data_IF_546646756386
#
_entry.id   IF_546646756386
#
_cell.length_a   1.000
_cell.length_b   1.000
_cell.length_c   1.000
_cell.angle_alpha   90.00
_cell.angle_beta   90.00
_cell.angle_gamma   90.00
#
_symmetry.space_group_name_H-M   'P 1'
#
loop_
_entity.id
_entity.type
_entity.pdbx_description
1 polymer ?
#
# COMPACT_ATOMS: atom_id res chain seq x y z
N UNK A 1 34.76 -2.49 -2.18
CA UNK A 1 33.66 -2.86 -3.29
C UNK A 1 31.75 -3.03 -2.50
N UNK A 2 31.63 -1.55 -3.02
CA UNK A 2 29.94 -1.52 -2.58
C UNK A 2 29.40 -2.47 -3.41
N UNK A 3 28.00 -3.37 -2.81
CA UNK A 3 27.15 -4.28 -3.47
C UNK A 3 25.70 -4.03 -3.18
N UNK A 4 25.14 -3.68 -3.77
CA UNK A 4 23.46 -3.18 -3.09
C UNK A 4 22.49 -4.39 -3.19
N UNK A 5 21.82 -4.88 -1.96
CA UNK A 5 20.78 -5.75 -1.31
C UNK A 5 19.91 -4.95 -1.32
N UNK A 6 18.62 -5.25 -1.96
CA UNK A 6 17.45 -4.59 -2.05
C UNK A 6 16.19 -5.36 -0.86
N UNK A 7 15.13 -4.42 -0.71
CA UNK A 7 14.44 -5.18 0.28
C UNK A 7 13.54 -6.16 -0.80
N UNK A 8 12.33 -6.10 -0.49
CA UNK A 8 11.56 -7.40 -1.37
C UNK A 8 9.96 -7.72 -0.69
N UNK A 9 9.54 -8.51 -1.47
CA UNK A 9 8.24 -9.18 -1.17
C UNK A 9 8.36 -10.29 -0.12
N UNK A 10 7.23 -10.63 1.16
CA UNK A 10 8.14 -11.49 2.39
C UNK A 10 6.48 -12.77 1.29
N UNK A 11 6.94 -13.72 0.84
CA UNK A 11 5.97 -14.41 0.22
C UNK A 11 5.76 -15.53 1.24
N UNK A 12 6.16 -15.52 3.03
CA UNK A 12 5.59 -16.04 3.77
C UNK A 12 3.95 -15.68 4.36
N UNK A 13 3.85 -14.71 3.66
CA UNK A 13 2.19 -13.35 4.11
C UNK A 13 1.25 -14.62 3.14
N UNK A 14 1.35 -15.34 2.13
CA UNK A 14 1.04 -15.84 1.21
C UNK A 14 0.15 -17.33 2.36
N UNK A 15 0.87 -17.67 3.28
CA UNK A 15 0.76 -19.04 4.20
C UNK A 15 -0.81 -18.70 4.93
N UNK A 16 -0.71 -17.46 5.13
CA UNK A 16 -2.06 -16.88 5.85
C UNK A 16 -3.48 -17.31 5.45
N UNK A 17 -3.97 -17.60 6.70
CA UNK A 17 -5.19 -18.00 6.02
C UNK A 17 -6.23 -16.95 5.80
N UNK A 18 -7.33 -17.27 5.61
CA UNK A 18 -8.31 -16.48 5.11
C UNK A 18 -9.23 -15.83 5.92
N UNK A 19 -9.46 -14.66 6.93
CA UNK A 19 -10.22 -14.54 8.27
C UNK A 19 -11.31 -13.78 7.70
N UNK A 20 -12.58 -15.45 8.08
CA UNK A 20 -13.86 -14.81 7.87
C UNK A 20 -14.40 -13.53 8.52
N UNK A 21 -13.74 -13.45 9.87
CA UNK A 21 -14.19 -12.44 10.70
C UNK A 21 -13.72 -10.93 10.49
N UNK A 22 -12.84 -10.67 9.75
CA UNK A 22 -12.10 -9.45 9.29
C UNK A 22 -13.05 -9.14 8.01
N UNK A 23 -13.69 -10.05 6.97
CA UNK A 23 -14.34 -9.50 6.06
C UNK A 23 -15.55 -9.21 6.26
N UNK A 24 -16.01 -10.33 7.04
CA UNK A 24 -17.35 -9.66 7.45
C UNK A 24 -17.41 -8.14 8.33
N UNK A 25 -16.86 -8.12 9.19
CA UNK A 25 -16.58 -6.92 10.10
C UNK A 25 -16.50 -5.49 9.33
N UNK A 26 -15.97 -5.67 8.27
CA UNK A 26 -15.53 -4.73 7.30
C UNK A 26 -16.32 -4.41 6.48
N UNK A 27 -16.97 -5.23 6.24
CA UNK A 27 -17.38 -5.94 4.29
C UNK A 27 -16.97 -5.49 3.28
N UNK A 28 -15.81 -6.25 3.19
CA UNK A 28 -14.44 -6.08 2.57
C UNK A 28 -14.97 -6.88 0.74
N UNK A 29 -16.12 -8.00 0.96
CA UNK A 29 -16.58 -8.75 -0.23
C UNK A 29 -17.65 -7.59 -0.76
N UNK A 30 -18.12 -6.68 -0.16
CA UNK A 30 -19.20 -5.59 -0.48
C UNK A 30 -18.79 -4.29 -0.95
N UNK A 31 -18.04 -3.53 -0.18
CA UNK A 31 -17.38 -2.54 -0.44
C UNK A 31 -16.03 -2.09 -0.96
N UNK A 32 -15.79 -1.16 -1.61
CA UNK A 32 -15.15 -0.76 -2.61
C UNK A 32 -14.48 -0.01 -1.55
N UNK A 33 -13.44 -0.57 -0.86
CA UNK A 33 -12.58 -0.38 0.11
C UNK A 33 -10.89 -0.43 -0.20
N UNK A 34 -10.61 1.43 0.18
CA UNK A 34 -9.35 1.63 0.37
C UNK A 34 -8.52 1.47 2.04
N UNK A 35 -7.54 0.60 1.87
CA UNK A 35 -6.82 0.44 2.94
C UNK A 35 -5.52 1.27 2.75
N UNK A 36 -5.14 1.43 4.24
CA UNK A 36 -3.66 1.96 4.81
C UNK A 36 -3.51 1.00 5.60
N UNK A 37 -2.03 0.33 5.73
CA UNK A 37 -1.65 -0.69 7.50
C UNK A 37 -0.15 -0.26 7.11
N UNK A 38 -0.14 0.16 8.45
CA UNK A 38 1.25 0.37 8.72
C UNK A 38 1.81 1.62 9.52
N UNK A 39 2.97 2.04 10.19
CA UNK A 39 2.57 3.16 11.17
C UNK A 39 2.23 4.53 10.75
N UNK A 40 1.19 4.95 11.69
CA UNK A 40 0.75 6.41 11.27
C UNK A 40 1.46 7.54 11.69
N UNK A 41 2.58 7.70 11.28
CA UNK A 41 3.81 8.64 11.76
C UNK A 41 3.51 10.37 11.01
N UNK A 42 4.61 10.75 11.07
CA UNK A 42 4.96 12.00 10.66
C UNK A 42 5.57 11.54 9.22
N UNK A 43 6.29 10.71 8.81
CA UNK A 43 7.18 10.51 7.49
C UNK A 43 6.00 10.02 6.14
N UNK A 44 4.68 8.93 7.01
CA UNK A 44 3.63 9.13 5.84
C UNK A 44 3.08 10.08 5.32
N UNK A 45 2.95 10.95 5.78
CA UNK A 45 1.99 12.29 5.62
C UNK A 45 0.33 11.79 4.58
N UNK A 46 -0.17 11.27 6.06
CA UNK A 46 -1.38 10.47 5.87
C UNK A 46 -2.89 11.66 5.59
N UNK A 47 -2.31 13.21 6.17
CA UNK A 47 -3.18 14.02 5.79
C UNK A 47 -3.68 13.82 4.27
N UNK A 48 -2.98 13.71 3.66
CA UNK A 48 -3.63 13.68 1.86
C UNK A 48 -4.52 12.48 1.79
N UNK A 49 -4.54 11.43 2.67
CA UNK A 49 -5.66 10.21 2.88
C UNK A 49 -7.33 11.29 2.85
N UNK A 50 -6.80 11.92 4.05
CA UNK A 50 -8.46 13.00 4.62
C UNK A 50 -8.96 13.82 3.04
N UNK A 51 -7.56 14.67 3.15
CA UNK A 51 -8.06 15.62 1.81
C UNK A 51 -8.70 14.99 0.20
N UNK A 52 -8.01 13.54 0.44
CA UNK A 52 -8.42 12.83 -0.59
C UNK A 52 -9.92 12.63 -0.44
N UNK A 53 -10.72 11.87 0.92
CA UNK A 53 -11.96 11.22 0.72
C UNK A 53 -12.93 12.33 0.98
N UNK A 54 -12.02 13.73 1.17
CA UNK A 54 -13.26 14.84 1.55
C UNK A 54 -13.95 15.39 0.22
N UNK A 55 -12.23 15.38 -1.33
CA UNK A 55 -12.67 15.59 -2.40
C UNK A 55 -12.97 14.77 -3.10
N UNK A 56 -13.08 13.59 -2.82
CA UNK A 56 -13.27 12.60 -4.25
C UNK A 56 -14.87 12.53 -3.88
N UNK A 57 -15.56 12.21 -5.34
CA UNK A 57 -16.92 11.98 -5.54
C UNK A 57 -17.50 10.92 -5.21
N UNK A 58 -16.54 9.59 -5.13
CA UNK A 58 -17.03 8.29 -4.48
C UNK A 58 -17.34 8.45 -3.11
N UNK A 59 -18.13 9.09 -2.28
CA UNK A 59 -18.48 8.95 -0.90
C UNK A 59 -19.05 7.56 -0.05
N UNK A 60 -19.27 6.30 -1.29
CA UNK A 60 -19.40 5.14 -0.90
C UNK A 60 -18.41 4.54 -0.62
N UNK A 61 -17.08 4.78 -1.15
CA UNK A 61 -15.68 4.18 -0.40
C UNK A 61 -15.74 4.07 0.86
N UNK A 62 -14.85 3.55 1.49
CA UNK A 62 -14.67 3.04 2.75
C UNK A 62 -13.06 3.16 2.78
N UNK A 63 -12.51 3.97 3.59
CA UNK A 63 -11.32 3.99 3.99
C UNK A 63 -10.84 3.71 5.44
N UNK A 64 -9.63 2.51 5.43
CA UNK A 64 -9.68 1.89 6.53
C UNK A 64 -8.29 1.82 7.05
N UNK A 65 -8.08 2.23 8.32
CA UNK A 65 -6.29 2.80 8.56
C UNK A 65 -6.02 2.37 9.40
N UNK A 66 -5.29 0.64 9.40
CA UNK A 66 -4.88 0.20 10.26
C UNK A 66 -3.39 0.72 10.66
N UNK A 67 -2.88 0.83 11.88
CA UNK A 67 -2.08 1.08 12.73
C UNK A 67 -1.95 1.90 14.12
N UNK A 68 -1.01 2.41 14.10
CA UNK A 68 -0.79 3.25 15.23
C UNK A 68 0.55 4.35 15.49
N UNK A 69 0.15 5.18 15.49
CA UNK A 69 1.75 6.09 15.49
C UNK A 69 1.40 7.36 16.06
N UNK A 70 2.28 8.31 16.16
CA UNK A 70 2.21 9.99 16.54
C UNK A 70 1.10 10.47 15.92
N UNK A 71 0.71 10.43 14.67
CA UNK A 71 -0.46 11.45 14.32
C UNK A 71 -1.85 11.12 13.92
N UNK A 72 -2.04 9.19 14.87
CA UNK A 72 -3.39 8.56 14.77
C UNK A 72 -4.40 9.56 15.45
N UNK A 73 -4.05 10.07 16.42
CA UNK A 73 -5.19 10.63 17.28
C UNK A 73 -5.74 12.40 16.76
N UNK A 74 -5.27 12.75 16.19
CA UNK A 74 -4.58 14.41 15.65
C UNK A 74 -5.45 13.87 13.96
N UNK A 75 -5.03 12.94 13.22
CA UNK A 75 -5.75 12.38 12.35
C UNK A 75 -7.26 11.73 12.32
N UNK A 76 -7.66 11.36 13.74
CA UNK A 76 -9.05 10.70 13.60
C UNK A 76 -9.77 11.68 14.30
N UNK A 77 -9.21 12.92 14.57
CA UNK A 77 -9.75 14.15 15.36
C UNK A 77 -10.48 14.95 13.73
N UNK A 78 -9.45 15.09 13.27
CA UNK A 78 -10.00 16.04 11.50
C UNK A 78 -10.50 15.29 11.08
N UNK A 79 -10.40 14.17 11.02
CA UNK A 79 -11.52 13.35 10.02
C UNK A 79 -13.17 13.61 10.87
N UNK A 80 -12.98 13.49 12.03
CA UNK A 80 -14.43 13.67 12.39
C UNK A 80 -15.04 15.30 12.33
N UNK A 81 -14.30 15.76 12.69
CA UNK A 81 -14.20 17.54 12.50
C UNK A 81 -15.15 18.02 11.07
N UNK A 82 -14.38 17.11 10.00
CA UNK A 82 -14.55 16.63 8.64
C UNK A 82 -15.45 16.49 8.28
N UNK A 83 -16.55 15.11 9.25
CA UNK A 83 -17.53 14.96 8.80
C UNK A 83 -17.46 13.64 8.18
N UNK A 84 -15.79 13.16 7.92
CA UNK A 84 -15.95 11.98 7.13
C UNK A 84 -16.09 10.44 7.65
N UNK A 85 -17.68 10.48 7.46
CA UNK A 85 -17.54 9.09 8.40
C UNK A 85 -17.60 7.62 7.62
N UNK A 86 -16.27 8.31 6.22
CA UNK A 86 -15.99 7.08 5.68
C UNK A 86 -14.64 6.52 6.13
N UNK A 87 -14.28 6.99 6.55
CA UNK A 87 -12.23 7.15 7.57
C UNK A 87 -12.67 5.86 8.41
N UNK A 88 -11.93 4.98 8.71
CA UNK A 88 -12.17 4.95 10.20
C UNK A 88 -11.19 4.29 10.46
N UNK A 89 -10.36 4.84 11.51
CA UNK A 89 -8.86 4.42 12.36
C UNK A 89 -9.22 2.99 12.82
N UNK A 90 -8.60 1.99 12.41
CA UNK A 90 -8.79 0.11 12.81
C UNK A 90 -8.20 -0.43 13.90
N UNK A 91 -7.13 0.33 14.48
CA UNK A 91 -6.23 -0.14 15.29
C UNK A 91 -4.93 -0.38 14.47
N UNK A 92 -4.53 -1.34 15.23
CA UNK A 92 -3.35 -2.38 14.65
C UNK A 92 -3.43 -3.93 14.24
N UNK A 93 -3.63 -3.83 12.91
CA UNK A 93 -3.78 -5.32 12.38
C UNK A 93 -2.74 -6.26 12.42
N UNK A 94 -3.10 -7.86 13.02
CA UNK A 94 -2.36 -8.13 12.94
C UNK A 94 -1.20 -8.74 11.66
N UNK A 95 -0.35 -9.21 11.64
CA UNK A 95 0.53 -9.72 10.17
C UNK A 95 -0.27 -10.72 9.71
N UNK A 96 -0.51 -11.59 10.18
CA UNK A 96 -1.29 -13.04 9.76
C UNK A 96 -2.69 -12.06 8.97
N UNK A 97 -3.70 -11.16 9.33
CA UNK A 97 -4.73 -10.82 8.55
C UNK A 97 -4.43 -9.60 7.25
N UNK A 98 -3.28 -9.52 7.24
CA UNK A 98 -2.90 -8.56 6.11
C UNK A 98 -2.86 -9.27 5.04
N UNK A 99 -2.77 -10.50 4.59
CA UNK A 99 -2.76 -11.30 4.04
C UNK A 99 -4.29 -11.02 2.84
N UNK A 100 -5.17 -11.52 4.15
CA UNK A 100 -6.53 -11.32 3.54
C UNK A 100 -7.33 -10.02 3.86
N UNK A 101 -6.34 -9.06 4.09
CA UNK A 101 -7.04 -7.30 3.82
C UNK A 101 -6.82 -7.07 2.82
N UNK A 102 -5.74 -7.11 2.30
CA UNK A 102 -5.28 -6.98 1.10
C UNK A 102 -6.10 -7.69 -0.13
N UNK A 103 -6.46 -8.76 -0.30
CA UNK A 103 -7.17 -9.66 -1.07
C UNK A 103 -8.06 -9.35 -1.11
N UNK A 104 -8.92 -8.84 -0.23
CA UNK A 104 -10.43 -8.21 -0.82
C UNK A 104 -10.37 -6.45 -0.82
N UNK A 105 -9.50 -6.09 -0.36
CA UNK A 105 -9.14 -4.26 -0.76
C UNK A 105 -9.22 -4.72 -2.12
N UNK A 106 -9.59 -3.11 -2.51
CA UNK A 106 -9.92 -2.75 -3.83
C UNK A 106 -8.62 -1.69 -4.13
N UNK A 107 -8.14 -1.16 -3.50
CA UNK A 107 -6.88 -0.58 -3.58
C UNK A 107 -6.18 -0.12 -2.09
N UNK A 108 -4.62 -0.25 -2.42
CA UNK A 108 -3.84 0.04 -1.06
C UNK A 108 -3.72 1.62 -1.03
N UNK A 109 -3.56 2.68 -0.37
CA UNK A 109 -2.85 3.53 -0.34
C UNK A 109 -1.72 3.97 0.89
N UNK A 110 -0.78 4.52 -0.54
CA UNK A 110 0.65 4.32 0.21
C UNK A 110 1.42 5.76 0.11
N UNK A 111 1.56 6.21 1.15
CA UNK A 111 1.97 7.88 1.15
C UNK A 111 3.60 7.99 1.24
N UNK A 112 3.93 8.56 1.30
CA UNK A 112 5.48 9.41 1.65
C UNK A 112 5.10 10.95 1.37
N UNK A 113 5.34 11.20 2.42
CA UNK A 113 5.39 12.85 3.10
C UNK A 113 6.05 13.73 2.40
N UNK A 114 7.07 13.59 1.36
CA UNK A 114 8.33 14.82 0.60
C UNK A 114 8.64 13.61 -0.27
N UNK A 115 9.12 14.12 -1.59
CA UNK A 115 10.33 13.83 -2.15
C UNK A 115 11.47 13.32 -2.45
N UNK A 116 11.78 13.91 -0.71
CA UNK A 116 13.27 13.24 -0.24
C UNK A 116 13.32 12.35 -0.13
N UNK A 117 12.65 11.31 0.26
CA UNK A 117 11.91 9.72 0.24
C UNK A 117 12.27 8.88 -1.03
N UNK A 118 12.47 9.74 -2.19
CA UNK A 118 12.48 8.96 -3.33
C UNK A 118 13.22 7.98 -3.95
N UNK A 119 14.66 7.75 -2.94
CA UNK A 119 15.36 6.15 -2.90
C UNK A 119 14.63 5.37 -1.56
N UNK A 120 13.73 5.47 -1.09
CA UNK A 120 13.11 4.76 -0.17
C UNK A 120 11.74 3.74 -0.81
N UNK A 121 11.79 2.81 -0.74
CA UNK A 121 10.50 1.44 -1.21
C UNK A 121 10.11 1.24 -0.17
N UNK A 122 8.69 1.69 0.08
CA UNK A 122 8.14 0.81 1.16
C UNK A 122 7.58 -0.38 1.03
N UNK A 123 8.00 -1.33 1.99
CA UNK A 123 7.48 -2.54 1.93
C UNK A 123 6.25 -3.23 1.64
N UNK A 124 5.22 -2.30 1.82
CA UNK A 124 4.11 -2.02 1.65
C UNK A 124 4.00 -2.35 0.26
N UNK A 125 4.56 -1.37 -1.01
CA UNK A 125 4.40 -1.92 -2.19
C UNK A 125 4.71 -3.01 -2.27
N UNK A 126 5.89 -3.66 -2.14
CA UNK A 126 5.95 -5.44 -2.26
C UNK A 126 4.83 -6.29 -2.05
N UNK A 127 4.56 -6.11 -1.04
CA UNK A 127 3.18 -6.82 -0.10
C UNK A 127 2.07 -6.71 -1.06
N UNK A 128 1.51 -5.15 -1.21
CA UNK A 128 0.32 -4.91 -2.23
C UNK A 128 0.36 -5.98 -3.37
N UNK A 129 1.01 -5.49 -3.90
CA UNK A 129 1.24 -6.20 -5.49
C UNK A 129 1.60 -7.39 -5.69
N UNK A 130 2.35 -7.96 -4.39
CA UNK A 130 2.58 -9.57 -4.74
C UNK A 130 1.33 -10.16 -4.21
N UNK A 131 0.37 -9.43 -3.30
CA UNK A 131 -1.20 -10.37 -2.83
C UNK A 131 -1.98 -9.96 -4.08
N UNK A 132 -1.76 -8.77 -4.96
CA UNK A 132 -2.76 -8.29 -6.35
C UNK A 132 -3.30 -7.58 -6.04
N UNK A 133 -3.50 -6.50 -4.79
CA UNK A 133 -3.78 -5.09 -4.56
C UNK A 133 -3.61 -4.53 -5.50
N UNK A 134 -4.20 -3.43 -5.82
CA UNK A 134 -4.05 -2.59 -6.62
C UNK A 134 -2.83 -0.77 -5.69
N UNK A 135 -2.66 -0.29 -5.80
CA UNK A 135 -1.75 0.84 -5.62
C UNK A 135 -1.82 1.94 -5.81
N UNK A 136 -2.43 2.99 -5.03
CA UNK A 136 -2.25 4.51 -4.73
C UNK A 136 -1.21 4.55 -4.16
N UNK A 137 -0.09 5.10 -5.15
CA UNK A 137 1.11 5.33 -4.22
C UNK A 137 1.39 6.74 -4.66
N UNK A 138 1.45 7.28 -3.29
CA UNK A 138 2.45 8.90 -3.15
C UNK A 138 3.91 8.99 -2.99
N UNK A 139 4.37 9.31 -4.11
CA UNK A 139 5.78 9.23 -3.86
C UNK A 139 6.62 9.35 -5.18
N UNK A 140 7.58 9.49 -5.46
CA UNK A 140 8.54 9.69 -6.81
C UNK A 140 9.79 8.54 -6.63
N UNK A 141 10.24 8.57 -7.86
CA UNK A 141 11.68 7.28 -8.05
C UNK A 141 11.27 5.96 -8.01
N UNK A 142 12.35 4.93 -7.24
CA UNK A 142 12.48 3.84 -7.68
C UNK A 142 11.07 3.15 -7.36
N UNK A 143 9.76 3.44 -6.26
CA UNK A 143 9.00 2.76 -5.81
C UNK A 143 7.63 3.26 -6.57
N UNK A 144 8.04 4.68 -7.26
CA UNK A 144 6.79 4.27 -8.56
C UNK A 144 7.32 3.79 -9.93
N UNK A 145 8.42 3.55 -10.14
CA UNK A 145 9.20 2.24 -11.25
C UNK A 145 8.32 1.18 -11.08
N UNK A 146 8.33 0.54 -10.29
CA UNK A 146 7.85 -0.97 -9.75
C UNK A 146 6.28 -0.83 -9.76
N UNK A 147 5.63 0.74 -9.53
CA UNK A 147 4.13 0.31 -9.34
C UNK A 147 3.72 0.48 -10.65
N UNK A 148 4.39 1.12 -11.92
CA UNK A 148 4.22 1.60 -13.28
C UNK A 148 4.39 -0.14 -14.07
N UNK A 149 5.69 -0.79 -13.53
CA UNK A 149 6.06 -2.04 -14.29
C UNK A 149 4.95 -2.99 -13.54
N UNK A 150 4.45 -2.51 -12.86
CA UNK A 150 3.28 -3.81 -12.43
C UNK A 150 2.05 -3.72 -12.78
N UNK A 151 2.02 -2.58 -13.80
CA UNK A 151 0.32 -1.65 -13.93
C UNK A 151 -0.79 -1.81 -13.53
N UNK A 152 -0.55 -1.98 -11.98
CA UNK A 152 -1.67 -2.08 -10.82
C UNK A 152 -1.51 -0.82 -9.74
N UNK A 153 -1.62 0.48 -10.70
CA UNK A 153 -1.09 1.26 -9.80
C UNK A 153 -1.40 2.32 -10.36
N UNK A 154 -1.08 3.73 -9.79
CA UNK A 154 -0.67 5.45 -9.68
C UNK A 154 0.11 5.41 -8.81
N UNK A 155 0.82 6.73 -9.71
CA UNK A 155 1.72 7.35 -8.88
C UNK A 155 1.39 8.94 -8.55
N UNK A 156 1.33 9.71 -7.44
CA UNK A 156 1.27 11.14 -7.38
C UNK A 156 2.27 11.38 -6.36
N UNK A 157 2.74 12.72 -7.32
CA UNK A 157 4.18 13.11 -6.43
C UNK A 157 3.36 13.77 -5.36
N UNK A 158 4.41 13.68 -4.25
CA UNK A 158 4.06 14.34 -2.68
C UNK A 158 4.30 15.76 -2.84
N UNK A 159 4.64 16.50 -3.99
CA UNK A 159 4.15 17.93 -4.14
C UNK A 159 2.87 18.76 -4.98
N UNK A 160 2.45 16.97 -5.31
CA UNK A 160 1.28 17.40 -6.48
C UNK A 160 0.17 16.96 -5.79
N UNK A 161 -0.33 16.69 -4.38
CA UNK A 161 -1.26 15.37 -3.60
C UNK A 161 -2.70 16.62 -4.07
N UNK A 162 -2.74 17.98 -4.13
CA UNK A 162 -3.95 18.48 -5.04
C UNK A 162 -4.53 18.02 -6.17
N UNK A 163 -3.73 16.52 -6.87
CA UNK A 163 -4.36 16.15 -7.70
C UNK A 163 -4.86 14.25 -7.40
N UNK A 164 -4.76 14.55 -6.03
CA UNK A 164 -4.92 12.64 -5.49
C UNK A 164 -6.37 12.30 -5.28
N UNK A 165 -7.14 13.39 -5.27
CA UNK A 165 -8.73 12.91 -5.53
C UNK A 165 -9.52 12.34 -6.85
N UNK A 166 -8.43 13.57 -7.88
CA UNK A 166 -8.74 12.77 -9.45
C UNK A 166 -8.29 11.50 -10.31
N UNK A 167 -6.78 11.60 -9.27
CA UNK A 167 -6.54 9.77 -10.09
C UNK A 167 -7.27 9.04 -9.16
N UNK A 168 -7.38 9.38 -7.83
CA UNK A 168 -7.79 8.37 -6.79
C UNK A 168 -9.79 7.76 -7.65
N UNK A 169 -10.24 9.08 -8.14
CA UNK A 169 -11.49 9.06 -8.98
C UNK A 169 -11.40 7.65 -10.28
N UNK A 170 -10.04 8.59 -10.76
CA UNK A 170 -10.15 7.97 -12.21
C UNK A 170 -9.67 6.38 -12.11
N UNK A 171 -8.88 6.03 -10.80
CA UNK A 171 -8.58 4.43 -10.32
C UNK A 171 -9.81 4.08 -10.16
N UNK A 172 -11.04 4.46 -9.43
CA UNK A 172 -12.24 3.46 -9.24
C UNK A 172 -13.05 3.41 -10.29
N UNK A 173 -12.74 4.76 -11.45
CA UNK A 173 -13.68 4.01 -12.61
C UNK A 173 -13.19 3.48 -13.40
N UNK A 174 -12.09 3.15 -13.54
CA UNK A 174 -11.34 2.33 -14.48
C UNK A 174 -10.77 1.01 -13.68
N UNK A 175 -11.35 0.50 -12.68
CA UNK A 175 -10.60 -0.31 -11.17
C UNK A 175 -9.98 -1.84 -12.62
N UNK A 176 -11.41 -2.11 -13.07
CA UNK A 176 -11.23 -3.14 -13.62
C UNK A 176 -9.54 -3.43 -14.68
N UNK A 177 -9.25 -2.53 -15.22
CA UNK A 177 -8.09 -2.17 -16.02
C UNK A 177 -6.59 -2.14 -14.96
N UNK A 178 -6.72 -2.07 -13.72
CA UNK A 178 -5.57 -2.66 -12.73
C UNK A 178 -6.14 -3.44 -12.30
N UNK A 179 -7.13 -4.28 -11.86
CA UNK A 179 -7.34 -5.51 -11.19
C UNK A 179 -7.28 -6.73 -12.36
N UNK A 180 -7.00 -6.43 -13.69
CA UNK A 180 -6.69 -7.29 -14.86
C UNK A 180 -5.51 -7.99 -14.83
N UNK A 181 -4.10 -7.05 -13.92
CA UNK A 181 -2.75 -7.29 -13.91
C UNK A 181 -2.31 -7.97 -12.32
N UNK A 182 -3.53 -8.66 -11.72
CA UNK A 182 -3.40 -9.44 -10.34
C UNK A 182 -2.00 -10.13 -10.53
N UNK A 183 -2.58 -11.08 -11.40
CA UNK A 183 -1.39 -12.43 -12.24
C UNK A 183 0.15 -11.85 -11.86
N UNK A 184 -0.03 -10.86 -13.08
CA UNK A 184 1.58 -10.62 -13.69
C UNK A 184 2.04 -9.47 -12.95
N UNK A 185 1.11 -8.58 -11.70
CA UNK A 185 1.92 -8.29 -10.97
C UNK A 185 2.37 -9.45 -9.55
N UNK A 186 1.68 -9.99 -9.37
CA UNK A 186 1.95 -10.99 -7.85
C UNK A 186 3.52 -11.73 -8.56
N UNK A 187 3.65 -12.16 -10.18
CA UNK A 187 4.92 -12.71 -10.68
C UNK A 187 5.70 -12.01 -10.35
N UNK A 188 5.49 -10.89 -11.07
CA UNK A 188 6.64 -9.74 -10.89
C UNK A 188 7.00 -9.69 -9.65
N UNK A 189 6.63 -9.63 -8.46
CA UNK A 189 6.76 -9.22 -7.50
C UNK A 189 7.75 -10.82 -6.72
N UNK A 190 7.52 -12.10 -7.17
CA UNK A 190 7.74 -13.59 -7.01
C UNK A 190 9.12 -13.52 -8.10
N UNK A 191 9.25 -12.86 -9.03
CA UNK A 191 10.33 -12.70 -9.91
C UNK A 191 11.22 -12.20 -9.48
N UNK A 192 11.23 -10.63 -8.92
CA UNK A 192 11.87 -9.65 -9.28
C UNK A 192 12.43 -9.87 -7.88
N UNK A 193 11.36 -9.66 -7.36
CA UNK A 193 11.23 -8.81 -6.00
C UNK A 193 11.10 -9.61 -4.77
N UNK A 194 11.26 -11.14 -4.76
CA UNK A 194 11.27 -11.68 -3.76
C UNK A 194 12.30 -11.73 -2.58
N UNK A 195 11.75 -11.56 -1.37
CA UNK A 195 12.82 -11.36 -0.05
C UNK A 195 13.49 -12.48 0.11
N UNK A 196 13.42 -13.97 -0.65
CA UNK A 196 14.06 -14.85 -0.14
C UNK A 196 14.85 -15.09 -1.32
N UNK A 197 14.59 -14.57 -2.49
CA UNK A 197 15.76 -14.80 -3.50
C UNK A 197 16.61 -13.73 -3.49
N UNK A 198 16.26 -12.74 -2.51
CA UNK A 198 17.26 -11.57 -2.39
C UNK A 198 18.35 -12.04 -1.35
N UNK A 199 17.72 -12.66 -0.04
CA UNK A 199 18.51 -13.41 0.62
C UNK A 199 19.66 -14.15 0.65
N UNK A 200 19.29 -15.27 -0.69
CA UNK A 200 19.76 -16.08 -1.29
C UNK A 200 21.07 -15.49 -1.85
N UNK A 201 20.72 -14.49 -2.95
CA UNK A 201 21.91 -14.08 -3.64
C UNK A 201 22.66 -13.48 -2.80
N UNK A 202 22.59 -12.43 -1.54
CA UNK A 202 23.20 -12.11 -0.41
C UNK A 202 24.04 -12.90 0.35
N UNK A 203 23.69 -13.86 0.56
CA UNK A 203 24.12 -15.12 0.78
C UNK A 203 25.26 -15.43 0.31
N UNK A 204 25.83 -15.58 -1.26
CA UNK A 204 26.24 -16.14 -1.98
C UNK A 204 27.26 -14.96 -2.97
N UNK A 205 26.87 -13.80 -2.31
CA UNK A 205 27.73 -12.60 -2.53
C UNK A 205 28.86 -12.50 -0.63
N UNK A 206 28.29 -12.71 0.31
CA UNK A 206 28.94 -12.86 1.87
C UNK A 206 30.55 -14.08 1.55
N UNK A 207 29.51 -15.10 0.96
CA UNK A 207 31.22 -16.24 0.50
C UNK A 207 31.72 -15.88 -0.47
N UNK A 208 31.44 -15.09 -1.43
CA UNK A 208 32.67 -14.96 -2.48
C UNK A 208 33.68 -13.81 -1.55
N UNK A 209 32.78 -12.95 -0.95
CA UNK A 209 34.30 -11.79 0.03
C UNK A 209 34.84 -12.78 0.85
N UNK A 210 34.58 -13.59 1.51
CA UNK A 210 35.15 -14.64 2.70
C UNK A 210 36.51 -15.07 2.16
N UNK A 211 36.33 -15.33 0.29
CA UNK A 211 37.52 -16.00 -0.03
C UNK A 211 38.56 -15.52 -0.37
#
# INVERSE_FOLDING_TARGET
KVRLVGNGFDETIENSSIDKELIDKYELDKKFTCVYVGNIGLAQGLGALLDMAEQSKHKEVQFLLFGKGAEKDMLEQQAKERGLNNVRFCGVLPHEKVFTLLSYAKMSFIPLKNSKMKDSIPTKVYEALGIGCPVLLVAEGDSCDIVNESEMGRCVSPEHTEQLAEVFDEMIENYSKYSAHRTEASELMHKKYSRQKIALAFEKQLHELTK
#
